data_IF_185415216954
#
_entry.id   IF_185415216954
#
_cell.length_a   1.000
_cell.length_b   1.000
_cell.length_c   1.000
_cell.angle_alpha   90.00
_cell.angle_beta   90.00
_cell.angle_gamma   90.00
#
_symmetry.space_group_name_H-M   'P 1'
#
loop_
_entity.id
_entity.type
_entity.pdbx_description
1 polymer ?
#
# COMPACT_ATOMS: atom_id res chain seq x y z
N UNK A 1 -29.96 -8.80 -4.33
CA UNK A 1 -30.54 -7.71 -5.08
C UNK A 1 -29.39 -7.01 -5.62
N UNK A 2 -29.07 -6.54 -6.80
CA UNK A 2 -28.34 -5.98 -7.08
C UNK A 2 -28.14 -4.60 -7.06
N UNK A 3 -27.38 -4.19 -5.82
CA UNK A 3 -27.59 -2.85 -5.11
C UNK A 3 -26.70 -2.02 -6.17
N UNK A 4 -27.68 -1.08 -6.90
CA UNK A 4 -26.56 0.13 -7.73
C UNK A 4 -26.23 0.96 -7.28
N UNK A 5 -24.89 1.04 -7.40
CA UNK A 5 -23.74 2.27 -6.79
C UNK A 5 -22.92 2.90 -7.82
N UNK A 6 -22.96 4.40 -7.79
CA UNK A 6 -22.38 5.21 -8.56
C UNK A 6 -20.48 5.97 -8.27
N UNK A 7 -19.66 5.29 -8.68
CA UNK A 7 -18.34 5.09 -8.14
C UNK A 7 -17.99 6.97 -8.07
N UNK A 8 -18.56 7.84 -8.58
CA UNK A 8 -18.23 9.07 -8.99
C UNK A 8 -19.64 10.03 -9.27
N UNK A 9 -20.41 10.30 -8.35
CA UNK A 9 -21.79 10.74 -8.37
C UNK A 9 -21.69 12.54 -8.92
N UNK A 10 -20.80 13.11 -8.71
CA UNK A 10 -20.69 14.46 -8.95
C UNK A 10 -20.29 14.28 -10.65
N UNK A 11 -20.26 13.35 -11.27
CA UNK A 11 -20.53 13.30 -12.98
C UNK A 11 -22.37 13.58 -12.96
N UNK A 12 -23.04 12.90 -12.58
CA UNK A 12 -24.66 13.48 -12.58
C UNK A 12 -24.57 14.94 -12.84
N UNK A 13 -23.89 15.90 -11.92
CA UNK A 13 -24.50 17.01 -12.37
C UNK A 13 -24.13 17.49 -13.69
N UNK A 14 -23.54 17.06 -15.14
CA UNK A 14 -23.36 17.30 -15.90
C UNK A 14 -24.84 17.11 -16.77
N UNK A 15 -25.91 16.85 -16.59
CA UNK A 15 -27.38 16.12 -16.62
C UNK A 15 -28.01 17.58 -16.56
N UNK A 16 -27.73 18.50 -15.73
CA UNK A 16 -28.32 20.14 -15.69
C UNK A 16 -27.79 20.74 -16.70
N UNK A 17 -26.93 20.04 -17.16
CA UNK A 17 -26.49 21.19 -19.29
C UNK A 17 -27.31 20.61 -19.98
N UNK A 18 -28.13 19.43 -19.74
CA UNK A 18 -29.06 19.20 -20.81
C UNK A 18 -30.42 20.23 -20.98
N UNK A 19 -30.72 20.59 -19.60
CA UNK A 19 -32.57 21.94 -20.04
C UNK A 19 -31.33 23.03 -20.60
N UNK A 20 -30.14 23.31 -20.43
CA UNK A 20 -29.65 24.56 -21.01
C UNK A 20 -29.42 24.78 -22.29
N UNK A 21 -29.09 22.83 -22.78
CA UNK A 21 -29.22 22.94 -24.32
C UNK A 21 -30.56 22.92 -25.21
N UNK A 22 -31.20 22.31 -24.32
CA UNK A 22 -32.89 22.55 -24.70
C UNK A 22 -32.92 24.13 -24.92
N UNK A 23 -33.03 25.09 -24.08
CA UNK A 23 -33.60 26.49 -23.70
C UNK A 23 -32.55 27.13 -24.78
N UNK A 24 -31.28 26.98 -25.13
CA UNK A 24 -30.39 27.85 -25.89
C UNK A 24 -31.07 26.99 -27.15
N UNK A 25 -31.21 26.01 -27.69
CA UNK A 25 -31.91 25.42 -28.77
C UNK A 25 -33.25 26.03 -29.20
N UNK A 26 -33.71 26.25 -27.97
CA UNK A 26 -35.40 26.77 -28.19
C UNK A 26 -35.34 28.54 -28.24
N UNK A 27 -34.50 29.59 -27.78
CA UNK A 27 -34.25 30.52 -28.18
C UNK A 27 -33.39 31.05 -29.45
N UNK A 28 -32.34 30.05 -30.01
CA UNK A 28 -31.97 30.03 -31.44
C UNK A 28 -32.63 29.82 -32.38
N UNK A 29 -33.93 28.62 -32.54
CA UNK A 29 -34.63 28.77 -33.25
C UNK A 29 -36.09 29.68 -33.57
N UNK A 30 -36.45 30.63 -32.29
CA UNK A 30 -36.90 31.78 -31.95
C UNK A 30 -36.19 33.20 -32.19
N UNK A 31 -35.04 32.63 -32.68
CA UNK A 31 -34.02 33.71 -33.36
C UNK A 31 -34.88 34.70 -34.67
N UNK A 32 -35.68 35.18 -34.50
CA UNK A 32 -36.64 36.13 -34.86
C UNK A 32 -35.67 37.32 -33.83
N UNK A 33 -34.28 37.58 -34.68
CA UNK A 33 -33.23 38.82 -34.51
C UNK A 33 -33.95 39.73 -34.27
N UNK A 34 -34.21 40.47 -33.16
CA UNK A 34 -35.69 41.58 -32.95
C UNK A 34 -35.47 42.93 -34.26
N UNK A 35 -34.47 42.65 -35.20
CA UNK A 35 -34.26 43.21 -36.74
C UNK A 35 -35.43 43.57 -37.74
N UNK A 36 -36.29 42.32 -37.20
CA UNK A 36 -37.83 41.73 -38.09
C UNK A 36 -38.57 42.99 -37.63
N UNK A 37 -38.45 43.45 -36.34
CA UNK A 37 -39.27 44.66 -35.62
C UNK A 37 -39.22 46.04 -36.45
N UNK A 38 -38.07 45.88 -37.24
CA UNK A 38 -37.38 47.62 -37.66
C UNK A 38 -37.12 47.63 -38.98
N UNK A 39 -37.33 46.33 -39.94
CA UNK A 39 -36.89 46.08 -41.00
C UNK A 39 -38.04 45.63 -41.98
N UNK A 40 -38.65 46.47 -43.16
CA UNK A 40 -39.73 46.22 -43.64
C UNK A 40 -39.52 44.59 -44.46
N UNK A 41 -40.70 43.81 -44.33
CA UNK A 41 -40.31 42.23 -44.64
C UNK A 41 -40.25 42.31 -46.64
N UNK A 42 -40.47 43.68 -46.98
CA UNK A 42 -40.04 43.21 -48.65
C UNK A 42 -38.17 43.38 -48.66
N UNK A 43 -37.63 44.18 -47.94
CA UNK A 43 -36.07 44.03 -47.70
C UNK A 43 -35.25 43.34 -46.70
N UNK A 44 -35.63 42.25 -46.38
CA UNK A 44 -35.35 41.28 -45.91
C UNK A 44 -35.09 39.99 -46.75
N UNK A 45 -35.96 39.88 -47.63
CA UNK A 45 -36.07 38.70 -48.64
C UNK A 45 -34.47 38.53 -49.29
N UNK A 46 -34.65 39.84 -50.36
CA UNK A 46 -33.04 39.91 -50.97
C UNK A 46 -31.78 39.47 -50.10
N UNK A 47 -31.79 40.17 -49.06
CA UNK A 47 -30.49 39.87 -47.75
C UNK A 47 -30.15 38.73 -47.30
N UNK A 48 -31.16 37.81 -47.13
CA UNK A 48 -31.30 36.50 -46.42
C UNK A 48 -31.13 35.54 -47.42
N UNK A 49 -31.10 35.36 -48.65
CA UNK A 49 -30.66 34.87 -49.02
C UNK A 49 -28.54 34.19 -48.91
N UNK A 50 -29.19 33.26 -48.43
CA UNK A 50 -27.26 31.94 -48.22
C UNK A 50 -26.98 32.34 -49.67
N UNK A 51 -26.18 31.95 -49.86
CA UNK A 51 -25.69 31.37 -51.29
C UNK A 51 -25.48 30.29 -50.97
N UNK A 52 -26.68 30.04 -52.12
CA UNK A 52 -26.98 28.34 -52.46
C UNK A 52 -27.95 27.42 -52.07
N UNK A 53 -29.07 27.63 -51.62
CA UNK A 53 -30.16 27.10 -51.37
C UNK A 53 -31.48 27.12 -52.31
N UNK A 54 -31.46 26.03 -53.31
CA UNK A 54 -32.73 25.78 -54.17
C UNK A 54 -34.15 26.46 -53.27
N UNK A 55 -35.28 27.20 -53.52
CA UNK A 55 -36.31 26.93 -53.14
C UNK A 55 -37.31 25.47 -52.85
N UNK A 56 -37.41 25.10 -51.68
CA UNK A 56 -38.14 23.49 -51.63
C UNK A 56 -37.47 22.85 -50.31
N UNK A 57 -35.92 22.96 -50.17
CA UNK A 57 -35.49 22.12 -49.03
C UNK A 57 -35.68 22.85 -48.08
N UNK A 58 -36.12 22.27 -46.53
CA UNK A 58 -35.94 22.65 -45.01
C UNK A 58 -34.42 22.85 -45.15
N UNK A 59 -33.84 24.32 -44.66
CA UNK A 59 -32.56 24.07 -44.20
C UNK A 59 -32.55 22.88 -42.77
N UNK A 60 -31.92 22.14 -42.93
CA UNK A 60 -31.76 21.14 -41.98
C UNK A 60 -31.24 21.76 -40.34
N UNK A 61 -32.30 22.29 -39.98
CA UNK A 61 -31.80 23.30 -38.17
C UNK A 61 -31.66 21.25 -37.77
N UNK A 62 -30.40 21.43 -37.42
CA UNK A 62 -29.94 20.07 -36.67
C UNK A 62 -30.74 19.90 -35.66
N UNK A 63 -31.34 19.25 -35.43
CA UNK A 63 -31.82 18.66 -34.49
C UNK A 63 -30.69 18.62 -33.21
N UNK A 64 -31.18 18.93 -32.05
CA UNK A 64 -30.39 18.84 -31.09
C UNK A 64 -30.37 18.08 -30.07
N UNK A 65 -31.38 17.05 -30.17
CA UNK A 65 -31.59 16.14 -29.42
C UNK A 65 -30.79 14.89 -29.29
N UNK A 66 -29.66 14.78 -30.25
CA UNK A 66 -28.74 13.85 -30.24
C UNK A 66 -27.16 14.17 -29.19
N UNK A 67 -27.13 15.44 -29.60
CA UNK A 67 -26.16 15.95 -28.28
C UNK A 67 -26.89 16.22 -26.99
N UNK A 68 -28.17 16.37 -26.41
CA UNK A 68 -28.82 15.93 -25.10
C UNK A 68 -28.20 14.41 -25.44
N UNK A 69 -28.82 13.40 -26.25
CA UNK A 69 -28.77 12.43 -25.54
C UNK A 69 -27.46 12.03 -25.58
N UNK A 70 -26.58 12.42 -26.25
CA UNK A 70 -24.97 12.23 -26.16
C UNK A 70 -24.11 12.41 -24.43
N UNK A 71 -24.73 13.58 -24.15
CA UNK A 71 -24.69 14.22 -23.41
C UNK A 71 -24.70 13.50 -22.05
N UNK A 72 -26.32 13.07 -21.99
CA UNK A 72 -27.01 12.42 -20.69
C UNK A 72 -26.43 10.85 -20.55
N UNK A 73 -25.86 10.06 -22.00
CA UNK A 73 -25.58 8.94 -21.55
C UNK A 73 -23.67 8.65 -21.13
N UNK A 74 -23.24 10.58 -21.47
CA UNK A 74 -21.95 10.69 -21.00
C UNK A 74 -21.35 10.94 -19.59
N UNK A 75 -22.76 11.73 -19.21
CA UNK A 75 -22.86 11.98 -17.66
C UNK A 75 -23.20 10.55 -16.72
N UNK A 76 -23.68 9.34 -17.17
CA UNK A 76 -24.07 8.55 -16.81
C UNK A 76 -22.92 7.23 -16.82
N UNK A 77 -21.87 7.48 -17.95
CA UNK A 77 -20.89 6.61 -18.01
C UNK A 77 -19.77 6.93 -17.17
N UNK A 78 -20.12 8.43 -17.15
CA UNK A 78 -18.61 8.84 -16.51
C UNK A 78 -19.00 8.71 -14.67
N UNK A 79 -20.68 9.05 -14.50
CA UNK A 79 -20.72 8.56 -12.82
C UNK A 79 -20.15 7.00 -12.53
N UNK A 80 -19.46 6.41 -13.45
CA UNK A 80 -19.30 5.11 -13.00
C UNK A 80 -20.42 4.14 -12.11
N UNK A 81 -21.67 3.63 -12.99
CA UNK A 81 -22.54 2.63 -12.53
C UNK A 81 -21.99 1.22 -12.35
N UNK A 82 -21.20 0.69 -11.18
CA UNK A 82 -21.22 -0.66 -10.33
C UNK A 82 -22.14 -1.08 -10.23
N UNK A 83 -22.30 -2.55 -10.27
CA UNK A 83 -23.12 -3.89 -10.30
C UNK A 83 -22.64 -5.22 -9.67
N UNK A 84 -20.68 -4.72 -10.35
CA UNK A 84 -20.18 -5.84 -9.65
C UNK A 84 -19.26 -5.37 -8.60
N UNK A 85 -19.22 -6.65 -7.69
CA UNK A 85 -17.75 -6.37 -6.92
C UNK A 85 -16.83 -7.50 -7.75
N UNK A 86 -15.50 -6.68 -7.79
CA UNK A 86 -14.42 -7.16 -7.94
C UNK A 86 -13.58 -7.47 -6.57
N UNK A 87 -13.41 -8.59 -6.33
CA UNK A 87 -12.77 -9.11 -5.00
C UNK A 87 -11.20 -9.10 -5.65
N UNK A 88 -10.44 -7.71 -5.29
CA UNK A 88 -9.05 -7.77 -5.60
C UNK A 88 -8.35 -8.39 -4.44
N UNK A 89 -7.89 -9.51 -4.49
CA UNK A 89 -6.72 -10.21 -3.77
C UNK A 89 -5.60 -8.96 -2.77
N UNK A 90 -5.50 -8.37 -2.04
CA UNK A 90 -4.76 -7.79 -1.02
C UNK A 90 -3.41 -8.23 -1.11
N UNK A 91 -2.15 -8.29 -1.28
CA UNK A 91 -1.44 -8.94 -1.33
C UNK A 91 -1.13 -8.36 0.20
N UNK A 92 -1.41 -9.13 0.92
CA UNK A 92 -0.49 -8.41 2.25
C UNK A 92 0.58 -9.87 2.41
N UNK A 93 2.26 -9.69 2.43
CA UNK A 93 3.46 -10.72 2.86
C UNK A 93 2.59 -11.49 3.92
N UNK A 94 2.21 -12.20 3.66
CA UNK A 94 1.80 -13.64 4.66
C UNK A 94 3.29 -14.18 5.79
N UNK A 95 4.24 -13.14 5.63
CA UNK A 95 5.50 -12.94 6.58
C UNK A 95 5.74 -12.61 7.80
N UNK A 96 5.14 -13.60 8.56
CA UNK A 96 4.91 -13.18 9.99
C UNK A 96 6.08 -13.45 11.27
N UNK A 97 6.33 -12.18 11.86
CA UNK A 97 7.72 -12.15 12.56
C UNK A 97 7.59 -12.28 14.39
N UNK A 98 7.83 -12.56 14.82
CA UNK A 98 7.63 -12.24 16.01
C UNK A 98 8.93 -11.94 17.14
N UNK A 99 9.12 -10.89 17.25
CA UNK A 99 10.36 -10.27 18.00
C UNK A 99 10.28 -10.22 19.25
N UNK A 100 11.31 -11.08 19.77
CA UNK A 100 11.36 -11.61 21.21
C UNK A 100 12.50 -10.19 21.88
N UNK A 101 12.06 -10.11 22.45
CA UNK A 101 13.34 -8.70 23.43
C UNK A 101 13.53 -9.59 24.58
N UNK A 102 14.74 -9.43 25.14
CA UNK A 102 15.47 -9.34 26.39
C UNK A 102 14.98 -8.16 27.26
N UNK A 103 14.58 -8.23 28.28
CA UNK A 103 14.36 -7.34 29.32
C UNK A 103 15.10 -7.58 30.33
N UNK A 104 16.19 -8.50 30.13
CA UNK A 104 17.51 -8.53 31.69
C UNK A 104 18.21 -7.88 32.18
N UNK A 105 18.55 -7.50 33.07
CA UNK A 105 19.02 -6.44 33.63
C UNK A 105 20.57 -5.97 32.89
N UNK A 106 21.10 -7.45 32.25
CA UNK A 106 22.49 -7.10 31.32
C UNK A 106 22.00 -6.36 30.16
N UNK A 107 20.81 -5.92 29.64
CA UNK A 107 20.55 -5.20 28.45
C UNK A 107 20.73 -3.18 29.06
N UNK A 108 20.66 -3.37 30.52
CA UNK A 108 21.32 -1.58 30.83
C UNK A 108 22.57 -1.46 30.66
N UNK A 109 23.59 -2.48 29.54
CA UNK A 109 25.18 -2.26 29.97
C UNK A 109 25.32 -0.94 29.02
N UNK A 110 25.92 -0.48 29.04
CA UNK A 110 26.89 0.97 28.88
C UNK A 110 27.84 0.73 27.80
N UNK A 111 28.19 -0.52 27.22
CA UNK A 111 29.27 -0.53 26.26
C UNK A 111 29.06 -0.35 24.81
N UNK A 112 27.93 -0.30 24.73
CA UNK A 112 27.33 0.74 23.66
C UNK A 112 26.36 1.57 23.67
N UNK A 113 26.33 2.86 23.02
CA UNK A 113 25.65 3.88 23.85
C UNK A 113 24.52 4.20 23.25
N UNK A 114 23.40 4.57 24.07
CA UNK A 114 23.38 4.66 25.07
C UNK A 114 23.59 3.89 26.14
N UNK A 115 22.43 2.68 25.54
CA UNK A 115 22.37 1.53 25.93
C UNK A 115 21.87 0.48 25.49
N UNK A 116 22.47 -1.01 25.82
CA UNK A 116 22.02 -1.98 24.97
C UNK A 116 20.32 -1.84 24.17
N UNK A 117 19.51 -2.01 25.97
CA UNK A 117 17.93 -1.93 25.04
C UNK A 117 17.42 -0.37 24.46
N UNK A 118 17.80 0.15 24.79
CA UNK A 118 17.80 1.55 23.67
C UNK A 118 18.04 1.32 22.72
N UNK A 119 19.46 0.66 22.36
CA UNK A 119 19.35 0.56 20.83
C UNK A 119 19.12 -0.49 20.39
N UNK A 120 18.25 -1.49 21.03
CA UNK A 120 17.65 -2.90 20.54
C UNK A 120 16.18 -2.05 19.92
N UNK A 121 15.93 -1.38 20.88
CA UNK A 121 14.23 -0.26 20.80
C UNK A 121 14.72 0.14 19.34
N UNK A 122 15.63 1.13 18.98
CA UNK A 122 15.69 1.73 17.98
C UNK A 122 16.03 0.87 16.67
N UNK A 123 16.44 -0.21 16.90
CA UNK A 123 16.83 -1.62 16.22
C UNK A 123 15.08 -1.79 15.67
N UNK A 124 14.69 -2.25 16.37
CA UNK A 124 12.96 -2.47 16.04
C UNK A 124 12.28 -1.49 15.65
N UNK A 125 12.48 -0.28 15.56
CA UNK A 125 11.84 0.89 15.25
C UNK A 125 12.07 0.57 13.73
N UNK A 126 13.35 0.52 13.39
CA UNK A 126 13.85 0.32 12.13
C UNK A 126 13.45 -0.79 11.38
N UNK A 127 13.11 -1.85 11.81
CA UNK A 127 12.60 -3.32 11.72
C UNK A 127 11.34 -2.77 10.82
N UNK A 128 10.64 -2.42 11.56
CA UNK A 128 9.44 -2.01 11.71
C UNK A 128 9.31 -1.04 10.35
N UNK A 129 9.69 -0.09 10.43
CA UNK A 129 9.98 0.61 8.89
C UNK A 129 9.83 -0.58 7.87
N UNK A 130 11.10 -1.21 7.79
CA UNK A 130 11.50 -2.47 7.12
C UNK A 130 10.38 -3.19 6.53
N UNK A 131 9.81 -3.51 7.59
CA UNK A 131 8.52 -4.64 7.59
C UNK A 131 7.16 -3.78 7.18
N UNK A 132 6.47 -2.38 6.36
CA UNK A 132 5.27 -2.06 6.51
C UNK A 132 4.39 -3.06 5.67
N UNK A 133 3.55 -3.39 6.57
CA UNK A 133 2.22 -4.18 5.89
C UNK A 133 2.62 -5.70 6.13
N UNK A 134 3.37 -5.70 6.63
CA UNK A 134 3.71 -7.30 7.48
C UNK A 134 3.02 -7.69 8.61
N UNK A 135 3.35 -8.53 8.90
CA UNK A 135 2.39 -8.94 10.42
C UNK A 135 3.62 -9.35 11.23
N UNK A 136 3.85 -8.54 12.32
CA UNK A 136 5.10 -8.51 13.96
C UNK A 136 4.00 -8.78 15.50
N UNK A 137 4.52 -9.54 15.77
CA UNK A 137 4.37 -9.36 16.96
C UNK A 137 5.62 -9.30 17.87
N UNK A 138 5.32 -8.66 19.27
CA UNK A 138 6.23 -8.13 20.04
C UNK A 138 6.39 -9.09 21.35
N UNK A 139 6.66 -9.85 21.66
CA UNK A 139 6.97 -10.25 22.69
C UNK A 139 8.52 -9.77 24.04
N UNK A 140 8.31 -9.83 25.17
CA UNK A 140 9.61 -9.52 25.88
C UNK A 140 9.76 -10.70 26.77
N UNK A 141 11.04 -10.78 27.31
CA UNK A 141 11.22 -11.75 28.10
C UNK A 141 12.49 -11.30 29.65
N UNK A 142 12.76 -12.08 30.35
CA UNK A 142 13.37 -11.92 31.61
C UNK A 142 13.21 -13.68 32.23
N UNK A 143 13.33 -12.93 33.65
CA UNK A 143 12.82 -14.30 34.14
C UNK A 143 11.44 -15.37 33.99
N UNK A 144 10.98 -14.68 33.34
CA UNK A 144 9.54 -14.98 32.60
C UNK A 144 9.52 -14.18 31.39
N UNK A 145 8.10 -14.97 30.65
CA UNK A 145 8.64 -14.32 29.34
C UNK A 145 6.52 -13.72 29.33
N UNK A 146 6.66 -12.60 28.47
CA UNK A 146 4.96 -11.72 27.96
C UNK A 146 5.14 -11.58 26.43
N UNK A 147 3.93 -11.88 26.15
CA UNK A 147 3.51 -11.22 24.69
C UNK A 147 3.09 -9.82 25.08
N UNK A 148 3.66 -8.60 24.54
CA UNK A 148 3.47 -7.51 24.49
C UNK A 148 2.18 -6.82 23.16
N UNK A 149 2.53 -7.66 22.62
CA UNK A 149 1.53 -7.41 21.07
C UNK A 149 1.09 -8.61 20.18
N UNK A 150 0.51 -9.24 20.04
CA UNK A 150 0.25 -10.24 18.82
C UNK A 150 0.29 -9.92 18.06
N UNK A 151 0.38 -10.90 17.07
CA UNK A 151 0.53 -10.76 15.27
C UNK A 151 -0.09 -9.86 14.82
N UNK A 152 -0.12 -8.42 14.25
CA UNK A 152 -0.24 -7.24 13.99
C UNK A 152 0.33 -6.28 13.11
N UNK A 153 -0.16 -5.76 11.69
CA UNK A 153 0.31 -5.09 11.11
C UNK A 153 0.44 -3.53 11.39
N UNK A 154 -0.01 -3.22 12.65
CA UNK A 154 -0.21 -1.68 13.08
C UNK A 154 1.28 -1.43 13.85
N UNK A 155 1.92 -1.05 13.11
CA UNK A 155 3.24 -0.45 13.49
C UNK A 155 3.49 0.34 14.53
N UNK A 156 2.13 1.13 14.79
CA UNK A 156 2.28 2.72 15.70
C UNK A 156 2.04 2.05 16.91
N UNK A 157 1.30 1.33 17.25
CA UNK A 157 0.73 0.03 18.27
C UNK A 157 1.70 -0.40 18.81
N UNK A 158 3.36 -1.05 17.88
CA UNK A 158 3.89 -1.46 18.98
C UNK A 158 5.19 -0.68 19.05
N UNK A 159 4.89 0.41 18.49
CA UNK A 159 6.25 1.58 18.66
C UNK A 159 5.62 1.96 19.96
N UNK A 160 4.42 1.97 19.96
CA UNK A 160 4.27 3.03 21.41
C UNK A 160 4.34 2.05 22.63
N UNK A 161 4.06 0.58 22.61
CA UNK A 161 4.27 -0.36 23.35
C UNK A 161 5.94 -0.25 23.79
N UNK A 162 6.57 -0.28 23.08
CA UNK A 162 8.00 -0.56 22.70
C UNK A 162 8.72 0.54 23.70
N UNK A 163 7.98 1.72 23.92
CA UNK A 163 8.83 2.88 24.55
C UNK A 163 8.25 2.84 25.82
N UNK A 164 7.22 2.23 26.86
CA UNK A 164 7.29 1.81 27.92
C UNK A 164 7.79 0.24 28.65
N UNK A 165 8.77 -0.15 28.01
CA UNK A 165 9.67 -1.61 27.59
C UNK A 165 10.92 -0.86 28.75
N UNK A 166 10.93 -1.60 30.00
CA UNK A 166 12.07 -1.31 30.99
C UNK A 166 12.24 -2.90 31.78
N UNK A 167 13.40 -3.15 32.32
CA UNK A 167 13.57 -4.36 33.16
C UNK A 167 12.82 -4.38 34.42
N UNK A 168 12.48 -3.25 34.95
CA UNK A 168 11.44 -3.13 36.44
C UNK A 168 10.70 -3.91 35.50
N UNK A 169 9.76 -3.60 35.13
CA UNK A 169 8.34 -3.86 34.51
C UNK A 169 8.41 -5.23 35.00
N UNK A 170 9.13 -5.98 34.32
CA UNK A 170 9.43 -7.88 34.41
C UNK A 170 9.03 -7.89 35.59
N UNK A 171 8.16 -9.21 36.02
CA UNK A 171 7.80 -9.63 37.46
C UNK A 171 8.87 -10.71 37.98
N UNK A 172 9.39 -11.38 37.21
CA UNK A 172 10.73 -12.25 37.77
C UNK A 172 12.13 -11.72 36.74
N UNK A 173 13.18 -11.51 37.63
CA UNK A 173 14.31 -11.19 36.69
C UNK A 173 15.27 -12.99 36.81
N UNK A 174 15.99 -12.22 35.32
CA UNK A 174 16.83 -13.22 35.00
C UNK A 174 17.03 -13.81 33.14
N UNK A 175 17.30 -14.73 32.23
CA UNK A 175 17.27 -14.54 31.08
C UNK A 175 16.70 -16.14 31.11
N UNK A 176 15.02 -16.18 30.54
CA UNK A 176 14.44 -17.76 30.32
C UNK A 176 13.82 -17.49 28.74
N UNK A 177 15.00 -17.69 28.06
CA UNK A 177 14.83 -17.48 26.81
C UNK A 177 13.95 -18.26 25.76
N UNK A 178 14.10 -19.74 26.37
CA UNK A 178 13.43 -20.86 26.62
C UNK A 178 11.95 -20.76 26.70
N UNK A 179 11.32 -19.64 27.78
CA UNK A 179 10.13 -19.60 28.11
C UNK A 179 9.63 -18.58 26.50
N UNK A 180 10.20 -17.37 26.19
CA UNK A 180 10.01 -16.53 25.39
C UNK A 180 10.12 -17.47 23.79
N UNK A 181 10.83 -18.49 23.49
CA UNK A 181 10.47 -19.07 22.33
C UNK A 181 9.63 -20.00 22.32
N UNK A 182 9.24 -20.57 23.69
CA UNK A 182 8.09 -21.40 23.42
C UNK A 182 6.71 -20.47 22.98
N UNK A 183 6.56 -19.25 23.90
CA UNK A 183 5.40 -18.48 23.44
C UNK A 183 5.58 -17.81 22.16
N UNK A 184 6.57 -17.69 22.01
CA UNK A 184 6.72 -16.96 20.29
C UNK A 184 6.27 -18.11 19.08
N UNK A 185 6.65 -19.59 19.20
CA UNK A 185 6.15 -20.34 18.06
C UNK A 185 4.46 -20.67 18.76
N UNK A 186 4.19 -20.49 20.22
CA UNK A 186 2.51 -20.86 20.44
C UNK A 186 1.77 -19.66 19.59
N UNK A 187 2.43 -17.98 19.44
CA UNK A 187 2.11 -17.40 18.54
C UNK A 187 1.68 -17.72 17.20
N UNK A 188 3.17 -18.02 16.54
CA UNK A 188 2.78 -18.46 15.34
C UNK A 188 1.88 -19.40 14.52
N UNK A 189 1.75 -20.55 15.33
CA UNK A 189 0.89 -21.42 15.43
C UNK A 189 -0.58 -20.80 15.55
N UNK A 190 -0.75 -20.43 15.85
CA UNK A 190 -2.35 -19.62 16.53
C UNK A 190 -2.06 -19.33 15.72
N UNK A 191 -1.73 -17.85 14.76
CA UNK A 191 -2.19 -16.87 14.24
C UNK A 191 -1.19 -16.27 13.13
N UNK A 192 -0.29 -16.91 12.40
CA UNK A 192 0.75 -16.83 11.37
C UNK A 192 0.11 -17.25 10.01
N UNK A 193 -0.11 -16.15 8.89
CA UNK A 193 -0.91 -16.29 8.07
C UNK A 193 0.63 -16.63 7.19
N UNK A 194 1.20 -17.94 6.40
CA UNK A 194 2.14 -17.83 5.78
C UNK A 194 3.82 -18.52 6.23
N UNK A 195 4.71 -18.13 6.60
CA UNK A 195 6.03 -18.56 6.80
C UNK A 195 6.13 -17.51 7.89
N UNK A 196 6.31 -18.46 9.62
CA UNK A 196 6.66 -17.41 10.49
C UNK A 196 8.01 -17.48 10.45
N UNK A 197 8.41 -16.97 11.12
CA UNK A 197 10.25 -15.98 11.88
C UNK A 197 10.44 -15.87 13.05
N UNK A 198 11.34 -15.98 14.00
CA UNK A 198 11.76 -15.74 14.87
C UNK A 198 12.90 -15.12 15.21
N UNK A 199 12.77 -13.43 15.75
CA UNK A 199 13.86 -12.94 16.08
C UNK A 199 14.42 -12.72 17.37
N UNK A 200 14.79 -13.06 17.92
CA UNK A 200 15.61 -13.14 19.20
C UNK A 200 16.44 -11.69 19.26
N UNK A 201 16.19 -10.99 20.05
CA UNK A 201 17.32 -9.94 20.62
C UNK A 201 17.88 -10.01 21.84
N UNK A 202 19.25 -10.29 22.05
CA UNK A 202 19.57 -10.77 23.12
C UNK A 202 21.12 -10.47 23.47
N UNK A 203 21.66 -10.31 24.78
CA UNK A 203 23.37 -9.70 24.48
C UNK A 203 23.94 -11.51 24.71
N UNK A 204 23.08 -12.09 25.49
CA UNK A 204 23.75 -13.59 26.08
C UNK A 204 22.43 -14.82 26.18
N UNK A 205 22.41 -15.88 25.91
CA UNK A 205 21.29 -16.66 26.61
C UNK A 205 22.03 -17.82 27.78
N UNK A 206 21.85 -18.56 28.58
CA UNK A 206 22.56 -19.39 29.26
C UNK A 206 22.44 -20.56 28.51
N UNK A 207 23.79 -21.50 28.25
CA UNK A 207 23.88 -22.40 27.25
C UNK A 207 22.51 -23.62 28.07
N UNK A 208 22.40 -23.79 29.39
CA UNK A 208 21.41 -24.69 29.72
C UNK A 208 19.85 -24.71 29.54
N UNK A 209 19.43 -23.16 28.68
CA UNK A 209 18.79 -23.26 27.59
C UNK A 209 18.60 -23.40 26.11
N UNK A 210 19.67 -23.31 25.72
CA UNK A 210 19.73 -24.22 24.36
C UNK A 210 19.36 -25.51 23.76
N UNK A 211 19.06 -26.60 24.88
CA UNK A 211 18.72 -27.77 24.94
C UNK A 211 16.85 -27.67 24.70
N UNK A 212 16.36 -26.88 25.86
CA UNK A 212 15.08 -26.85 25.33
C UNK A 212 14.68 -25.92 24.13
N UNK A 213 15.61 -24.96 23.88
CA UNK A 213 15.06 -23.86 22.54
C UNK A 213 14.89 -24.87 21.31
N UNK A 214 16.04 -25.99 20.89
CA UNK A 214 15.55 -26.42 20.08
C UNK A 214 15.02 -27.77 19.98
N UNK A 215 14.72 -28.25 21.20
CA UNK A 215 13.65 -29.62 21.21
C UNK A 215 11.94 -29.00 20.93
N UNK A 216 11.99 -27.91 21.17
CA UNK A 216 10.64 -26.79 21.57
C UNK A 216 10.52 -26.44 19.73
N UNK A 217 11.38 -26.04 19.15
CA UNK A 217 11.60 -25.73 17.31
C UNK A 217 11.86 -27.16 16.45
N UNK A 218 12.53 -28.41 17.45
CA UNK A 218 12.83 -29.18 16.64
C UNK A 218 11.88 -29.63 15.28
N UNK A 219 10.31 -29.54 15.79
CA UNK A 219 9.59 -29.77 14.58
C UNK A 219 8.80 -28.81 13.90
N UNK A 220 9.00 -27.46 14.30
CA UNK A 220 8.84 -26.13 14.00
C UNK A 220 9.35 -25.52 12.98
N UNK A 221 8.23 -25.50 11.67
CA UNK A 221 9.33 -24.73 10.87
C UNK A 221 9.90 -23.08 10.45
N UNK A 222 9.77 -22.83 11.70
CA UNK A 222 10.26 -21.52 12.10
C UNK A 222 11.42 -20.94 12.75
N UNK A 223 12.32 -21.04 11.71
CA UNK A 223 13.67 -20.65 11.63
C UNK A 223 13.76 -19.51 13.60
N UNK A 224 15.02 -19.50 13.93
CA UNK A 224 15.61 -18.65 15.12
C UNK A 224 16.29 -18.13 14.56
N UNK A 225 16.31 -16.64 14.03
CA UNK A 225 17.15 -15.69 13.81
C UNK A 225 17.67 -14.82 15.47
N UNK A 226 18.61 -14.62 15.44
CA UNK A 226 19.31 -13.61 16.61
C UNK A 226 19.85 -12.30 16.10
N UNK A 227 19.83 -11.57 16.80
CA UNK A 227 20.27 -10.13 16.81
C UNK A 227 21.16 -9.56 18.32
N UNK A 228 22.25 -10.27 17.93
CA UNK A 228 23.48 -9.78 19.15
C UNK A 228 23.53 -8.56 19.58
N UNK A 229 23.31 -8.14 20.82
CA UNK A 229 23.45 -6.88 21.20
C UNK A 229 24.24 -6.58 22.43
N UNK A 230 25.44 -5.87 22.25
CA UNK A 230 26.61 -5.24 22.85
C UNK A 230 27.60 -6.06 22.37
N UNK A 231 29.01 -5.90 23.04
CA UNK A 231 30.35 -6.13 22.97
C UNK A 231 30.67 -6.98 23.74
N UNK A 232 31.55 -8.14 22.87
CA UNK A 232 32.76 -8.87 23.75
C UNK A 232 33.63 -8.90 24.52
N UNK A 233 34.08 -7.16 25.09
CA UNK A 233 34.91 -6.58 26.26
C UNK A 233 33.87 -6.69 27.19
N UNK A 234 32.24 -6.25 26.95
CA UNK A 234 31.29 -6.46 28.05
C UNK A 234 31.33 -4.65 28.37
N UNK A 235 30.14 -4.43 29.37
CA UNK A 235 30.04 -3.33 30.09
C UNK A 235 29.74 -2.97 31.33
N UNK A 236 29.56 -2.12 32.20
CA UNK A 236 29.30 -2.37 33.38
C UNK A 236 27.33 -1.90 33.16
N UNK A 237 26.76 -2.29 34.57
CA UNK A 237 25.25 -2.18 34.47
C UNK A 237 24.90 -1.12 35.11
N UNK A 238 24.47 0.08 34.93
CA UNK A 238 24.10 0.92 35.85
C UNK A 238 22.77 1.10 36.35
N UNK A 239 23.06 1.81 37.60
CA UNK A 239 21.66 1.73 39.00
C UNK A 239 21.36 3.36 38.63
N UNK A 240 20.13 3.63 38.89
CA UNK A 240 19.50 4.76 38.55
C UNK A 240 20.03 5.59 39.98
N UNK A 241 20.82 6.48 39.71
CA UNK A 241 21.73 7.28 41.37
C UNK A 241 22.07 6.45 42.11
N UNK A 242 22.78 4.70 41.65
CA UNK A 242 23.54 4.31 42.47
C UNK A 242 25.08 3.98 42.03
N UNK A 243 25.48 4.02 40.80
CA UNK A 243 26.53 4.15 40.39
C UNK A 243 26.35 2.88 39.40
N UNK A 244 26.68 1.82 39.59
CA UNK A 244 26.57 0.32 38.72
C UNK A 244 26.21 -0.88 39.93
N UNK A 245 25.64 -2.02 39.44
CA UNK A 245 25.51 -3.10 40.33
C UNK A 245 26.86 -4.12 40.68
N UNK A 246 26.76 -4.25 41.72
CA UNK A 246 27.77 -5.04 42.13
C UNK A 246 27.37 -5.96 42.75
N UNK A 247 28.66 -7.15 42.94
CA UNK A 247 27.86 -8.59 43.37
C UNK A 247 29.26 -8.75 44.37
N UNK A 248 29.45 -9.23 45.44
CA UNK A 248 30.36 -9.14 46.54
C UNK A 248 31.26 -8.14 46.55
N UNK A 249 30.74 -6.70 46.24
CA UNK A 249 31.67 -5.41 46.26
C UNK A 249 32.16 -5.14 45.12
N UNK A 250 32.09 -6.04 44.03
CA UNK A 250 32.95 -5.21 42.70
C UNK A 250 31.86 -5.34 41.58
N UNK A 251 32.41 -4.32 40.74
CA UNK A 251 31.08 -4.00 39.09
C UNK A 251 30.72 -5.56 38.58
N UNK A 252 29.57 -5.61 38.29
CA UNK A 252 29.50 -6.41 37.70
C UNK A 252 29.97 -5.64 36.12
N UNK A 253 30.32 -6.73 35.31
CA UNK A 253 30.66 -6.33 33.62
C UNK A 253 30.15 -7.41 33.01
N UNK A 254 29.04 -7.15 32.68
CA UNK A 254 28.54 -8.20 31.43
C UNK A 254 28.75 -7.75 30.15
N UNK A 255 28.75 -8.91 29.41
CA UNK A 255 29.32 -9.68 27.88
C UNK A 255 28.83 -10.21 26.71
N UNK A 256 28.48 -9.25 25.82
CA UNK A 256 27.56 -9.94 24.76
C UNK A 256 28.45 -11.53 24.60
N UNK A 257 27.69 -12.41 24.17
CA UNK A 257 28.83 -14.08 23.54
C UNK A 257 27.91 -14.04 22.23
N UNK A 258 28.26 -13.34 20.95
CA UNK A 258 28.01 -13.49 19.65
C UNK A 258 28.03 -15.00 19.42
N UNK A 259 29.05 -15.60 19.47
CA UNK A 259 29.64 -16.93 18.83
C UNK A 259 28.42 -18.19 19.22
N UNK A 260 27.90 -18.06 20.76
CA UNK A 260 27.46 -18.60 21.41
C UNK A 260 25.54 -18.34 20.84
N UNK A 261 25.39 -17.33 20.46
CA UNK A 261 24.74 -16.83 20.42
C UNK A 261 24.21 -16.93 18.77
N UNK A 262 25.56 -16.91 17.65
CA UNK A 262 25.59 -18.00 16.57
C UNK A 262 25.84 -19.36 16.41
N UNK A 263 25.78 -19.95 17.07
CA UNK A 263 25.63 -21.53 17.54
C UNK A 263 24.28 -22.10 17.77
N UNK A 264 23.39 -21.62 18.62
CA UNK A 264 21.89 -21.28 18.84
C UNK A 264 21.42 -21.18 17.38
N UNK A 265 21.17 -20.00 16.74
CA UNK A 265 20.86 -19.54 15.79
C UNK A 265 21.08 -20.61 14.57
N UNK A 266 21.73 -21.05 13.97
CA UNK A 266 22.54 -22.07 13.46
C UNK A 266 21.43 -23.17 13.85
N UNK A 267 21.88 -23.73 14.89
CA UNK A 267 21.35 -24.92 15.49
C UNK A 267 19.73 -25.68 15.10
N UNK A 268 19.37 -24.17 14.90
CA UNK A 268 17.26 -23.63 14.63
C UNK A 268 16.85 -23.36 13.02
N UNK A 269 18.09 -23.77 12.23
CA UNK A 269 17.32 -23.26 10.80
C UNK A 269 17.76 -21.74 10.91
N UNK A 270 18.04 -20.84 12.21
CA UNK A 270 18.09 -19.57 11.65
C UNK A 270 19.74 -19.00 11.67
N UNK A 271 19.97 -17.33 11.33
CA UNK A 271 20.99 -16.79 10.97
C UNK A 271 21.24 -15.49 12.53
N UNK A 272 22.39 -15.70 12.67
CA UNK A 272 23.07 -14.68 13.37
C UNK A 272 23.66 -13.06 13.15
N UNK A 273 23.36 -12.35 13.60
CA UNK A 273 24.12 -11.17 12.99
C UNK A 273 24.38 -10.38 14.44
N UNK A 274 25.78 -9.71 14.69
CA UNK A 274 25.45 -8.28 15.66
C UNK A 274 25.11 -7.41 15.21
N UNK A 275 24.35 -6.37 16.18
CA UNK A 275 23.32 -5.62 15.65
C UNK A 275 24.47 -4.50 15.14
N UNK A 276 23.87 -3.56 14.18
CA UNK A 276 24.56 -2.79 13.25
C UNK A 276 23.70 -1.67 13.36
N UNK A 277 24.37 0.08 13.54
CA UNK A 277 23.66 1.17 13.65
C UNK A 277 22.99 1.34 12.14
N UNK A 278 23.60 0.80 10.68
CA UNK A 278 22.71 0.37 9.72
C UNK A 278 21.94 -0.31 9.49
N UNK A 279 21.40 -1.17 8.13
CA UNK A 279 20.45 -1.86 8.23
C UNK A 279 21.25 -3.00 7.39
N UNK A 280 21.98 -3.27 7.56
CA UNK A 280 22.87 -4.57 7.46
C UNK A 280 22.82 -5.92 7.70
N UNK A 281 22.51 -5.45 9.48
CA UNK A 281 22.29 -6.67 9.76
C UNK A 281 20.48 -7.14 9.27
N UNK A 282 19.89 -6.39 9.39
CA UNK A 282 17.91 -6.76 9.06
C UNK A 282 18.28 -7.35 7.39
N UNK A 283 19.13 -7.06 6.71
CA UNK A 283 19.06 -8.06 5.36
C UNK A 283 19.69 -8.63 5.44
N UNK A 284 20.90 -9.31 5.92
CA UNK A 284 21.60 -10.49 6.65
C UNK A 284 20.92 -11.29 6.98
N UNK A 285 19.70 -10.56 7.92
CA UNK A 285 19.17 -11.83 8.44
C UNK A 285 17.48 -11.82 7.62
N UNK A 286 17.54 -11.69 6.50
CA UNK A 286 16.53 -11.79 5.45
C UNK A 286 15.13 -10.97 6.06
N UNK A 287 14.96 -10.29 7.25
CA UNK A 287 14.04 -9.46 7.91
C UNK A 287 13.11 -8.58 7.27
N UNK A 288 12.61 -8.75 5.69
CA UNK A 288 12.51 -8.06 4.98
C UNK A 288 11.47 -8.79 4.69
N UNK A 289 10.14 -8.29 4.52
CA UNK A 289 9.31 -9.38 3.61
C UNK A 289 9.42 -9.98 1.95
N UNK A 290 10.04 -10.85 1.57
CA UNK A 290 10.37 -11.02 0.41
C UNK A 290 8.79 -10.82 -0.13
N UNK A 291 8.80 -9.90 -1.28
CA UNK A 291 7.85 -10.23 -2.36
C UNK A 291 7.58 -11.81 -2.74
N UNK A 292 7.02 -12.52 -2.51
CA UNK A 292 6.79 -14.21 -2.61
C UNK A 292 6.09 -13.77 -4.08
N UNK A 293 6.11 -13.82 -5.09
CA UNK A 293 4.89 -13.79 -6.45
C UNK A 293 3.97 -15.09 -6.17
N UNK A 294 4.12 -15.84 -5.09
CA UNK A 294 2.95 -17.00 -4.74
C UNK A 294 1.95 -15.72 -4.26
N UNK A 295 0.80 -15.78 -5.03
CA UNK A 295 -0.30 -15.87 -5.45
C UNK A 295 -0.84 -16.50 -3.89
N UNK A 296 -0.96 -16.27 -2.88
CA UNK A 296 -1.31 -16.70 -1.67
C UNK A 296 -3.01 -16.35 -1.68
N UNK A 297 -3.81 -17.35 -2.06
CA UNK A 297 -5.28 -17.14 -2.33
C UNK A 297 -5.24 -17.45 -0.58
N UNK A 298 -5.55 -16.40 0.01
CA UNK A 298 -5.62 -16.40 1.88
C UNK A 298 -7.28 -16.63 1.52
N UNK A 299 -7.58 -17.79 1.93
CA UNK A 299 -9.00 -18.34 2.20
C UNK A 299 -9.46 -17.47 3.64
N UNK A 300 -9.09 -17.07 3.87
CA UNK A 300 -9.10 -15.73 5.12
C UNK A 300 -9.34 -14.07 4.93
N UNK A 301 -10.46 -14.34 3.70
CA UNK A 301 -11.14 -13.12 4.71
C UNK A 301 -11.09 -11.47 4.71
N UNK A 302 -10.02 -11.31 3.94
CA UNK A 302 -9.51 -9.31 3.82
C UNK A 302 -9.74 -9.13 2.19
N UNK A 303 -10.56 -9.47 1.48
CA UNK A 303 -11.25 -9.35 0.42
C UNK A 303 -11.77 -8.09 0.51
N UNK A 304 -11.00 -6.76 0.26
CA UNK A 304 -11.79 -5.18 0.15
C UNK A 304 -12.58 -5.63 -1.55
N UNK A 305 -13.81 -5.39 -1.42
CA UNK A 305 -14.73 -5.64 -2.37
C UNK A 305 -14.66 -4.18 -2.75
N UNK A 306 -14.08 -3.91 -4.10
CA UNK A 306 -14.42 -2.66 -4.84
C UNK A 306 -14.99 -3.05 -5.32
N UNK A 307 -16.17 -2.05 -6.01
CA UNK A 307 -16.92 -2.03 -6.93
C UNK A 307 -16.33 -1.95 -8.22
N UNK A 308 -16.24 -3.29 -9.25
CA UNK A 308 -16.00 -2.83 -10.24
C UNK A 308 -16.98 -1.37 -11.46
N UNK A 309 -16.21 -0.73 -12.04
CA UNK A 309 -16.92 0.37 -13.23
C UNK A 309 -17.35 -0.43 -14.17
N UNK A 310 -18.71 -0.79 -14.58
CA UNK A 310 -19.08 -1.07 -15.64
C UNK A 310 -19.56 -0.18 -16.29
N UNK A 311 -19.18 1.11 -16.16
CA UNK A 311 -19.91 2.63 -17.10
C UNK A 311 -19.52 2.51 -18.58
N UNK A 312 -18.30 1.68 -18.81
CA UNK A 312 -17.70 1.33 -19.84
C UNK A 312 -18.80 0.72 -21.09
N UNK A 313 -19.68 0.35 -20.72
CA UNK A 313 -20.92 -0.44 -21.84
C UNK A 313 -21.75 0.58 -22.63
N UNK A 314 -21.93 1.21 -21.40
CA UNK A 314 -22.52 3.17 -22.04
C UNK A 314 -21.72 3.44 -23.25
N UNK A 315 -20.36 3.63 -23.49
CA UNK A 315 -19.69 4.57 -24.46
C UNK A 315 -19.92 3.20 -25.83
N UNK A 316 -20.38 1.87 -26.32
CA UNK A 316 -21.60 1.72 -27.07
C UNK A 316 -22.50 2.14 -27.48
N UNK A 317 -23.27 2.92 -26.51
CA UNK A 317 -24.63 3.50 -26.83
C UNK A 317 -24.23 5.09 -27.30
N UNK A 318 -23.12 5.29 -26.98
CA UNK A 318 -22.54 6.82 -26.85
C UNK A 318 -21.67 6.66 -28.77
N UNK A 319 -21.31 5.48 -28.95
CA UNK A 319 -21.04 5.67 -30.57
C UNK A 319 -21.69 6.03 -31.63
N UNK A 320 -22.49 5.38 -31.84
CA UNK A 320 -23.95 5.93 -32.31
C UNK A 320 -24.24 7.82 -32.70
N UNK A 321 -24.57 7.87 -31.83
CA UNK A 321 -24.80 9.22 -31.40
C UNK A 321 -23.90 10.39 -31.53
N UNK A 322 -22.53 9.83 -31.68
CA UNK A 322 -21.20 10.53 -31.95
C UNK A 322 -20.79 10.81 -33.57
N UNK A 323 -21.42 9.17 -34.27
CA UNK A 323 -21.84 9.53 -35.57
C UNK A 323 -22.49 9.77 -36.44
N UNK A 324 -23.69 10.58 -35.71
CA UNK A 324 -24.78 11.04 -36.59
C UNK A 324 -24.39 12.01 -35.90
N UNK A 325 -23.44 12.88 -35.29
CA UNK A 325 -23.27 14.31 -35.35
C UNK A 325 -21.92 14.32 -36.03
N UNK A 326 -21.18 13.40 -36.22
CA UNK A 326 -20.03 13.32 -37.61
C UNK A 326 -20.15 14.04 -38.41
N UNK A 327 -21.11 13.82 -39.10
CA UNK A 327 -21.67 14.15 -40.46
C UNK A 327 -22.20 15.85 -40.72
N UNK A 328 -22.06 17.04 -40.07
CA UNK A 328 -22.65 18.11 -39.79
C UNK A 328 -22.25 18.52 -39.37
N UNK A 329 -21.05 19.08 -38.11
CA UNK A 329 -20.39 19.66 -37.97
C UNK A 329 -20.45 19.87 -36.15
N UNK A 330 -20.93 18.60 -35.10
CA UNK A 330 -20.69 18.40 -33.59
C UNK A 330 -19.61 18.11 -33.29
N UNK A 331 -18.57 18.43 -34.13
CA UNK A 331 -17.47 18.00 -33.81
C UNK A 331 -16.63 18.95 -32.90
N UNK A 332 -17.20 20.33 -33.04
CA UNK A 332 -16.99 21.55 -31.86
C UNK A 332 -17.60 21.56 -30.76
N UNK A 333 -18.84 20.97 -30.57
CA UNK A 333 -19.48 20.89 -29.53
C UNK A 333 -18.60 19.56 -28.57
N UNK A 334 -18.63 18.36 -29.28
CA UNK A 334 -17.62 17.50 -28.78
C UNK A 334 -16.43 17.55 -28.11
N UNK A 335 -15.96 18.55 -28.75
CA UNK A 335 -14.79 19.01 -28.67
C UNK A 335 -14.49 20.06 -27.17
N UNK A 336 -16.07 20.75 -27.39
CA UNK A 336 -16.03 21.68 -26.06
C UNK A 336 -16.33 20.96 -24.60
N UNK A 337 -17.20 19.49 -24.81
CA UNK A 337 -17.75 18.75 -23.97
C UNK A 337 -16.35 18.00 -23.30
N UNK A 338 -14.98 17.69 -24.18
CA UNK A 338 -13.97 16.76 -23.55
C UNK A 338 -13.33 17.95 -22.87
N UNK A 339 -13.53 18.94 -23.37
CA UNK A 339 -12.15 20.41 -23.02
C UNK A 339 -12.29 19.98 -21.14
N UNK A 340 -13.47 19.93 -20.20
CA UNK A 340 -13.07 19.60 -19.46
C UNK A 340 -12.12 18.44 -18.96
N UNK A 341 -11.78 17.41 -19.69
CA UNK A 341 -11.33 16.33 -19.65
C UNK A 341 -9.59 16.62 -19.84
N UNK A 342 -9.61 17.84 -20.62
CA UNK A 342 -7.79 18.00 -20.68
C UNK A 342 -7.78 19.08 -19.75
N UNK A 343 -8.52 19.71 -18.69
CA UNK A 343 -7.94 20.29 -17.76
C UNK A 343 -7.59 19.41 -16.30
N UNK A 344 -8.01 17.98 -16.03
CA UNK A 344 -7.82 17.33 -14.75
C UNK A 344 -6.34 17.13 -15.34
N UNK A 345 -5.63 16.98 -14.31
CA UNK A 345 -4.01 16.49 -14.42
C UNK A 345 -4.06 15.04 -14.56
N UNK A 346 -3.59 15.27 -15.49
CA UNK A 346 -3.51 13.35 -16.39
C UNK A 346 -1.92 13.29 -16.17
N UNK A 347 -1.56 12.00 -15.54
CA UNK A 347 0.02 11.88 -15.70
C UNK A 347 0.10 11.44 -17.12
N UNK A 348 1.44 11.95 -17.47
CA UNK A 348 2.00 12.55 -18.67
C UNK A 348 1.96 10.85 -19.13
N UNK A 349 0.72 9.86 -19.59
CA UNK A 349 1.20 8.50 -20.70
C UNK A 349 1.84 9.15 -21.93
N UNK A 350 2.77 8.70 -22.12
CA UNK A 350 3.56 8.89 -23.26
C UNK A 350 2.74 7.77 -24.32
N UNK A 351 2.22 7.92 -25.48
CA UNK A 351 1.01 7.32 -26.23
C UNK A 351 2.33 6.64 -26.77
N UNK A 352 3.29 5.68 -27.08
CA UNK A 352 3.73 5.05 -27.70
C UNK A 352 3.35 4.41 -28.97
N UNK A 353 3.77 3.87 -30.26
CA UNK A 353 2.96 3.11 -31.70
C UNK A 353 3.02 1.62 -30.77
N UNK A 354 3.63 1.29 -30.15
CA UNK A 354 3.73 -0.04 -29.76
C UNK A 354 3.27 -0.12 -28.65
N UNK A 355 3.00 0.76 -28.34
CA UNK A 355 1.78 1.41 -26.72
C UNK A 355 0.40 0.60 -26.88
N UNK A 356 -0.16 0.67 -28.46
CA UNK A 356 -1.34 0.76 -28.28
C UNK A 356 -2.03 -0.94 -28.56
N UNK A 357 -0.60 -1.66 -28.78
CA UNK A 357 -0.93 -2.80 -29.53
C UNK A 357 -0.47 -4.19 -28.47
N UNK A 358 0.48 -3.78 -27.40
CA UNK A 358 0.54 -4.58 -26.00
C UNK A 358 0.05 -3.75 -24.77
N UNK A 359 -0.20 -4.91 -24.00
CA UNK A 359 -0.45 -4.57 -22.37
C UNK A 359 0.91 -4.44 -21.49
N UNK A 360 0.67 -3.54 -20.54
CA UNK A 360 1.73 -3.01 -19.55
C UNK A 360 2.34 -4.86 -19.01
N UNK A 361 1.70 -5.61 -19.00
CA UNK A 361 2.48 -6.68 -18.18
C UNK A 361 3.41 -7.55 -19.19
N UNK A 362 3.01 -7.58 -20.68
CA UNK A 362 3.93 -8.20 -21.97
C UNK A 362 5.43 -7.03 -21.75
N UNK A 363 5.31 -6.07 -22.15
CA UNK A 363 6.22 -4.94 -22.23
C UNK A 363 7.27 -4.81 -21.06
N UNK A 364 7.23 -4.96 -19.89
CA UNK A 364 7.88 -5.37 -18.84
C UNK A 364 8.73 -6.07 -18.64
N UNK A 365 8.53 -7.66 -19.20
CA UNK A 365 9.76 -8.63 -19.43
C UNK A 365 10.47 -8.62 -21.39
N UNK A 366 9.73 -7.94 -21.90
CA UNK A 366 10.47 -7.18 -23.39
C UNK A 366 11.86 -6.48 -23.10
N UNK A 367 10.82 -5.55 -22.15
CA UNK A 367 11.89 -4.54 -22.10
C UNK A 367 13.20 -4.75 -21.34
N UNK A 368 13.00 -5.68 -20.46
CA UNK A 368 14.07 -5.68 -19.10
C UNK A 368 15.06 -6.63 -20.31
N UNK A 369 14.61 -7.91 -21.07
CA UNK A 369 15.44 -8.55 -21.96
C UNK A 369 16.02 -7.92 -23.32
N UNK A 370 15.35 -6.87 -23.68
CA UNK A 370 16.57 -6.30 -24.57
C UNK A 370 17.13 -4.16 -24.30
N UNK A 371 16.49 -4.25 -23.28
CA UNK A 371 17.42 -2.83 -22.93
C UNK A 371 17.27 -2.22 -21.19
N UNK A 372 17.51 -3.27 -20.26
CA UNK A 372 17.54 -3.15 -18.85
C UNK A 372 17.64 -2.25 -17.96
N UNK A 373 18.45 -1.03 -18.75
CA UNK A 373 19.04 0.14 -18.08
C UNK A 373 17.42 1.54 -18.62
N UNK A 374 17.16 0.95 -19.12
CA UNK A 374 15.83 1.99 -19.57
C UNK A 374 14.58 1.10 -19.11
N UNK A 375 14.46 0.22 -19.14
CA UNK A 375 12.99 -0.50 -18.29
C UNK A 375 13.18 -0.01 -16.85
N UNK A 376 14.60 -0.04 -15.99
CA UNK A 376 14.75 0.23 -14.40
C UNK A 376 13.83 1.71 -14.48
N UNK A 377 14.30 2.43 -15.85
CA UNK A 377 13.84 4.06 -15.60
C UNK A 377 12.40 4.19 -15.66
N UNK A 378 11.88 3.41 -16.67
CA UNK A 378 10.13 3.48 -16.99
C UNK A 378 9.40 2.84 -15.69
N UNK A 379 10.07 1.33 -15.23
CA UNK A 379 9.26 0.99 -13.94
C UNK A 379 9.77 1.37 -12.82
N UNK A 380 10.36 2.32 -12.64
CA UNK A 380 10.64 2.82 -11.33
C UNK A 380 9.78 4.60 -11.07
N UNK A 381 9.30 5.09 -12.47
CA UNK A 381 8.49 5.92 -11.99
C UNK A 381 7.01 5.62 -12.22
N UNK A 382 6.43 5.92 -10.52
CA UNK A 382 4.85 5.67 -10.71
C UNK A 382 4.12 6.87 -11.60
N UNK A 383 3.29 6.52 -12.31
CA UNK A 383 2.47 6.83 -13.31
C UNK A 383 1.10 7.04 -13.09
#
# INVERSE_FOLDING_TARGET
MADLHFLRPLWLLLLLAVPVVVVAQQRLKHGDTGWQRYIPPALLRPLIRSPNGTPGQPTARMPWWPLAALLMVMSLALAGPSWREAPTPLKQPGDSLVVVLDLSLSMLATDVEPDRLTLAKRKIRDLLDARKGALTALLVYSGDAHVVTPLTDDQRTIEAMLDALEPTIMPAQGNRADLAVQQAKELLDQGAPGPGRILLISDAVPQRYFAPIRDTLAEAPYPLNVLVVGTANGGPIPLAKRGFIREDGDIVITRAEPDQLAQLARANGGQSSELTLDDRDIRRLALTPEASDDWADSETGHSVNRWQDDGYWLLWLALPLLWLGWRRGAFAVALIALMPLSMAPRPALALDWGGLWQREDQRAPELINHNPAEAARILETPG
#
